data_IF_048451575517
#
_entry.id   IF_048451575517
#
_cell.length_a   1.000
_cell.length_b   1.000
_cell.length_c   1.000
_cell.angle_alpha   90.00
_cell.angle_beta   90.00
_cell.angle_gamma   90.00
#
_symmetry.space_group_name_H-M   'P 1'
#
loop_
_entity.id
_entity.type
_entity.pdbx_description
1 polymer ?
#
# COMPACT_ATOMS: atom_id res chain seq x y z
N UNK A 1 5.81 42.48 10.10
CA UNK A 1 4.16 42.30 9.89
C UNK A 1 2.83 42.23 9.12
N UNK A 2 3.58 43.62 7.80
CA UNK A 2 2.94 43.53 6.84
C UNK A 2 3.09 42.40 5.81
N UNK A 3 3.98 41.75 5.69
CA UNK A 3 5.01 40.59 4.60
C UNK A 3 3.70 39.58 4.76
N UNK A 4 3.46 39.03 5.77
CA UNK A 4 3.14 37.62 5.94
C UNK A 4 1.53 37.08 5.81
N UNK A 5 1.09 38.37 5.92
CA UNK A 5 -0.43 38.67 5.18
C UNK A 5 -0.59 38.07 4.08
N UNK A 6 0.37 38.69 3.52
CA UNK A 6 0.54 38.45 1.49
C UNK A 6 0.52 37.23 1.22
N UNK A 7 0.69 35.86 1.82
CA UNK A 7 0.96 34.77 1.46
C UNK A 7 0.23 33.65 1.63
N UNK A 8 -0.93 34.17 1.48
CA UNK A 8 -2.56 33.02 1.66
C UNK A 8 -2.94 33.17 0.15
N UNK A 9 -2.03 32.73 -0.76
CA UNK A 9 -2.87 32.28 -2.08
C UNK A 9 -2.01 31.20 -3.15
N UNK A 10 -2.74 30.01 -2.95
CA UNK A 10 -2.90 28.88 -3.43
C UNK A 10 -1.54 29.09 -4.56
N UNK A 11 -0.55 28.52 -4.17
CA UNK A 11 1.01 28.34 -4.99
C UNK A 11 0.77 27.76 -6.34
N UNK A 12 0.72 27.50 -7.09
CA UNK A 12 0.77 26.78 -8.57
C UNK A 12 1.98 26.45 -8.50
N UNK A 13 2.42 25.16 -8.68
CA UNK A 13 3.57 24.85 -8.95
C UNK A 13 4.45 25.58 -10.36
N UNK A 14 3.88 25.82 -11.27
CA UNK A 14 3.94 26.61 -12.42
C UNK A 14 4.58 28.29 -11.77
N UNK A 15 3.82 28.78 -11.14
CA UNK A 15 4.31 29.78 -10.50
C UNK A 15 5.41 30.32 -9.54
N UNK A 16 5.75 28.88 -8.99
CA UNK A 16 6.89 28.82 -8.47
C UNK A 16 8.19 28.43 -9.01
N UNK A 17 8.05 27.40 -10.04
CA UNK A 17 9.08 27.59 -10.84
C UNK A 17 9.63 28.86 -11.85
N UNK A 18 8.84 29.81 -11.91
CA UNK A 18 8.77 30.95 -12.39
C UNK A 18 9.27 32.08 -11.61
N UNK A 19 9.22 31.55 -10.06
CA UNK A 19 9.78 32.47 -9.26
C UNK A 19 11.59 31.98 -8.92
N UNK A 20 11.66 30.92 -9.02
CA UNK A 20 13.30 29.96 -9.03
C UNK A 20 13.93 30.48 -10.38
N UNK A 21 13.36 30.47 -11.49
CA UNK A 21 13.91 31.09 -12.53
C UNK A 21 14.56 32.83 -12.56
N UNK A 22 13.58 33.55 -11.66
CA UNK A 22 13.79 35.06 -11.52
C UNK A 22 15.08 34.58 -10.22
N UNK A 23 14.89 33.85 -9.31
CA UNK A 23 16.14 33.88 -8.27
C UNK A 23 17.40 33.62 -8.92
N UNK A 24 17.44 32.14 -9.62
CA UNK A 24 18.95 31.94 -10.12
C UNK A 24 19.02 33.27 -11.29
N UNK A 25 18.27 34.21 -12.04
CA UNK A 25 18.79 35.54 -12.26
C UNK A 25 19.31 36.22 -11.93
N UNK A 26 18.69 36.22 -10.51
CA UNK A 26 19.26 37.40 -9.62
C UNK A 26 20.93 37.07 -8.99
N UNK A 27 20.78 35.71 -8.43
CA UNK A 27 21.91 34.96 -7.84
C UNK A 27 23.04 35.06 -8.68
N UNK A 28 22.92 34.93 -9.81
CA UNK A 28 23.87 35.07 -11.25
C UNK A 28 24.55 36.75 -10.91
N UNK A 29 23.41 37.74 -11.08
CA UNK A 29 23.82 39.10 -11.11
C UNK A 29 24.47 39.52 -10.12
N UNK A 30 24.39 38.99 -8.96
CA UNK A 30 25.25 39.32 -7.80
C UNK A 30 26.79 38.84 -7.69
N UNK A 31 27.09 37.71 -8.67
CA UNK A 31 28.78 37.15 -8.95
C UNK A 31 29.54 38.46 -9.37
N UNK A 32 28.81 39.34 -9.95
CA UNK A 32 29.83 40.32 -10.78
C UNK A 32 30.10 41.74 -9.96
N UNK A 33 29.42 41.52 -8.80
CA UNK A 33 29.57 42.46 -8.06
C UNK A 33 30.12 42.44 -6.62
N UNK A 34 31.51 43.12 -6.25
CA UNK A 34 32.43 42.66 -5.40
C UNK A 34 32.17 43.05 -3.97
N UNK A 35 32.96 43.30 -2.98
CA UNK A 35 33.39 42.52 -1.84
C UNK A 35 31.72 42.79 -0.93
N UNK A 36 30.33 42.05 -1.04
CA UNK A 36 29.37 42.53 -0.19
C UNK A 36 29.14 40.61 0.35
N UNK A 37 30.29 39.98 0.77
CA UNK A 37 30.01 38.46 0.53
C UNK A 37 29.41 38.12 1.69
N UNK A 38 28.84 38.86 2.49
CA UNK A 38 28.55 38.29 3.92
C UNK A 38 27.15 38.50 3.88
N UNK A 39 26.23 39.99 3.50
CA UNK A 39 25.17 40.07 3.69
C UNK A 39 24.28 39.37 2.24
N UNK A 40 25.21 38.74 1.20
CA UNK A 40 24.32 37.70 -0.11
C UNK A 40 24.43 36.34 0.57
N UNK A 41 25.64 35.86 1.13
CA UNK A 41 25.49 34.63 1.69
C UNK A 41 24.27 34.32 2.98
N UNK A 42 23.99 35.01 3.67
CA UNK A 42 22.81 34.85 4.36
C UNK A 42 21.66 35.32 4.04
N UNK A 43 21.24 35.83 2.80
CA UNK A 43 19.71 36.30 2.10
C UNK A 43 19.81 34.53 1.18
N UNK A 44 20.76 34.37 0.05
CA UNK A 44 20.77 33.22 -0.21
C UNK A 44 20.71 31.54 1.05
N UNK A 45 21.19 31.84 1.75
CA UNK A 45 21.01 30.47 3.12
C UNK A 45 19.47 31.22 3.68
N UNK A 46 18.70 32.28 3.53
CA UNK A 46 17.30 32.45 4.47
C UNK A 46 16.67 32.20 3.15
N UNK A 47 16.77 31.82 1.90
CA UNK A 47 15.76 32.15 0.82
C UNK A 47 15.67 30.79 0.45
N UNK A 48 16.71 29.74 0.49
CA UNK A 48 16.74 28.14 0.94
C UNK A 48 16.48 27.70 2.30
N UNK A 49 16.52 28.11 2.95
CA UNK A 49 15.58 27.50 4.17
C UNK A 49 14.14 28.07 4.13
N UNK A 50 13.78 29.07 3.90
CA UNK A 50 12.38 29.58 3.56
C UNK A 50 11.51 28.76 1.89
N UNK A 51 12.87 28.13 1.16
CA UNK A 51 12.29 27.47 0.30
C UNK A 51 12.13 26.25 0.76
N UNK A 52 13.12 25.27 1.44
CA UNK A 52 12.66 24.00 1.75
C UNK A 52 11.25 23.90 2.59
N UNK A 53 11.53 25.27 3.84
CA UNK A 53 10.41 24.98 4.68
C UNK A 53 8.99 25.20 3.47
N UNK A 54 8.73 25.92 2.67
CA UNK A 54 7.97 26.66 1.83
C UNK A 54 7.85 24.96 1.11
N UNK A 55 7.91 24.44 0.43
CA UNK A 55 8.23 23.14 -0.15
C UNK A 55 7.63 22.01 0.58
N UNK A 56 8.31 21.89 1.50
CA UNK A 56 7.95 20.69 2.80
C UNK A 56 6.41 21.47 3.34
N UNK A 57 6.02 22.33 3.56
CA UNK A 57 4.56 22.99 3.68
C UNK A 57 3.99 22.57 2.95
N UNK A 58 4.46 23.04 1.27
CA UNK A 58 3.49 22.62 0.27
C UNK A 58 3.10 20.94 0.24
N UNK A 59 4.38 19.74 0.14
CA UNK A 59 4.20 18.50 0.34
C UNK A 59 2.80 18.32 1.96
N UNK A 60 3.28 18.80 2.82
CA UNK A 60 2.15 18.68 3.63
C UNK A 60 1.08 19.53 3.18
N UNK A 61 0.90 20.31 2.89
CA UNK A 61 -0.83 20.78 2.25
C UNK A 61 -1.45 20.53 1.28
N UNK A 62 -1.35 19.09 0.32
CA UNK A 62 -1.61 17.90 -0.44
C UNK A 62 -2.12 17.20 0.37
N UNK A 63 -2.28 16.95 1.44
CA UNK A 63 -3.28 16.02 2.32
C UNK A 63 -4.34 16.67 3.46
N UNK A 64 -5.51 16.78 2.81
CA UNK A 64 -6.24 17.87 3.34
C UNK A 64 -6.95 15.92 4.22
N UNK A 65 -7.76 16.44 5.62
CA UNK A 65 -8.51 15.64 5.98
C UNK A 65 -9.60 15.00 5.04
N UNK A 66 -10.38 13.71 5.45
CA UNK A 66 -10.96 13.00 4.01
C UNK A 66 -12.05 13.17 5.53
N UNK A 67 -13.17 13.53 5.51
CA UNK A 67 -14.53 13.34 6.56
C UNK A 67 -15.30 12.74 6.06
N UNK A 68 -15.50 11.78 6.96
CA UNK A 68 -16.54 10.69 6.74
C UNK A 68 -18.26 11.17 6.69
N UNK A 69 -18.78 10.48 5.66
CA UNK A 69 -20.33 11.10 5.65
C UNK A 69 -21.37 10.61 6.85
N UNK A 70 -20.64 9.95 8.01
CA UNK A 70 -21.54 9.81 8.83
C UNK A 70 -20.44 8.73 10.13
N UNK A 71 -21.13 8.68 11.22
CA UNK A 71 -20.19 8.38 12.32
C UNK A 71 -20.26 6.85 11.83
N UNK A 72 -20.71 5.95 11.48
CA UNK A 72 -20.39 4.50 10.36
C UNK A 72 -19.29 4.67 9.71
N UNK A 73 -19.57 5.53 8.99
CA UNK A 73 -17.87 5.21 8.12
C UNK A 73 -16.57 6.03 8.47
N UNK A 74 -15.65 5.30 8.03
CA UNK A 74 -14.69 5.28 8.54
C UNK A 74 -13.87 6.17 7.56
N UNK A 75 -12.68 6.48 7.73
CA UNK A 75 -11.27 6.76 6.83
C UNK A 75 -10.22 5.70 6.75
N UNK A 76 -10.43 5.06 5.91
CA UNK A 76 -9.24 3.28 5.68
C UNK A 76 -7.98 4.16 5.15
N UNK A 77 -6.97 4.05 5.72
CA UNK A 77 -5.70 4.28 4.83
C UNK A 77 -5.53 2.55 4.29
N UNK A 78 -5.26 2.62 3.11
CA UNK A 78 -5.29 1.22 1.89
C UNK A 78 -3.64 1.34 1.40
N UNK A 79 -2.92 0.40 1.79
CA UNK A 79 -1.35 0.40 1.10
C UNK A 79 -1.57 -0.48 -0.15
N UNK A 80 -0.69 0.01 -0.92
CA UNK A 80 -0.96 -1.13 -2.25
C UNK A 80 -2.34 -1.18 -3.11
N UNK A 81 -2.91 -0.22 -2.63
CA UNK A 81 -4.20 0.39 -3.43
C UNK A 81 -3.85 0.41 -5.10
N UNK A 82 -3.06 0.54 -5.57
CA UNK A 82 -2.72 0.51 -7.17
C UNK A 82 -2.58 -1.22 -7.73
N UNK A 83 -2.47 -1.69 -6.85
CA UNK A 83 -2.29 -3.39 -7.09
C UNK A 83 -3.84 -3.91 -7.14
N UNK A 84 -3.52 -5.29 -7.35
CA UNK A 84 -5.20 -6.44 -7.53
C UNK A 84 -5.95 -6.29 -6.63
N UNK A 85 -5.90 -6.46 -5.71
CA UNK A 85 -6.71 -6.68 -4.42
C UNK A 85 -6.67 -5.40 -3.90
N UNK A 86 -5.87 -4.52 -3.73
CA UNK A 86 -5.97 -3.17 -2.94
C UNK A 86 -6.43 -1.96 -3.99
N UNK A 87 -7.16 -2.35 -5.07
CA UNK A 87 -7.71 -1.78 -6.10
C UNK A 87 -9.32 -1.73 -5.71
N UNK A 88 -9.57 -3.20 -5.50
CA UNK A 88 -11.03 -3.31 -5.44
C UNK A 88 -11.80 -3.32 -4.33
N UNK A 89 -10.53 -3.27 -3.30
CA UNK A 89 -10.80 -3.14 -1.72
C UNK A 89 -10.97 -1.59 -1.22
N UNK A 90 -10.28 -0.98 -2.16
CA UNK A 90 -10.74 0.88 -2.28
C UNK A 90 -11.64 1.14 -2.65
N UNK A 91 -12.54 0.68 -4.59
CA UNK A 91 -13.41 0.91 -4.73
C UNK A 91 -14.65 0.61 -4.40
N UNK A 92 -14.79 -1.00 -3.38
CA UNK A 92 -15.51 -1.57 -2.66
C UNK A 92 -16.04 -0.43 -1.30
N UNK A 93 -14.51 0.01 -0.72
CA UNK A 93 -14.89 0.74 0.52
C UNK A 93 -15.52 2.01 0.32
N UNK A 94 -15.43 2.96 -0.83
CA UNK A 94 -16.22 3.94 -1.40
C UNK A 94 -17.59 4.14 -1.26
N UNK A 95 -17.80 2.95 -2.09
CA UNK A 95 -19.26 2.69 -2.71
C UNK A 95 -19.90 2.31 -1.41
N UNK A 96 -19.13 1.74 -0.31
CA UNK A 96 -19.86 1.34 1.01
C UNK A 96 -20.07 2.83 1.96
N UNK A 97 -19.96 3.83 1.14
CA UNK A 97 -19.47 4.90 1.56
C UNK A 97 -18.40 5.64 3.05
N UNK A 98 -17.21 4.58 2.89
CA UNK A 98 -15.91 4.94 3.59
C UNK A 98 -15.18 6.20 2.61
N UNK A 99 -13.86 6.76 3.87
CA UNK A 99 -13.36 7.53 2.83
C UNK A 99 -11.71 6.84 2.35
N UNK A 100 -11.10 7.30 1.67
CA UNK A 100 -9.50 6.03 1.10
C UNK A 100 -8.54 6.69 1.17
N UNK A 101 -7.86 6.89 1.89
CA UNK A 101 -6.31 7.51 1.23
C UNK A 101 -5.51 6.24 0.79
N UNK A 102 -5.38 6.20 -0.29
CA UNK A 102 -4.84 5.18 -1.13
C UNK A 102 -2.78 5.37 -1.31
N UNK A 103 -2.23 4.67 -0.96
CA UNK A 103 -0.78 4.44 -0.75
C UNK A 103 0.06 3.47 -1.77
N UNK A 104 0.66 4.02 -2.54
CA UNK A 104 1.32 3.16 -3.11
C UNK A 104 2.87 4.24 -4.10
N UNK A 105 3.48 2.88 -4.15
CA UNK A 105 5.12 3.30 -5.07
C UNK A 105 4.79 3.05 -6.42
N UNK A 106 3.54 2.50 -7.06
CA UNK A 106 3.84 1.87 -8.16
C UNK A 106 4.51 1.04 -8.77
N UNK A 107 5.60 0.18 -8.09
CA UNK A 107 6.34 -0.35 -8.59
C UNK A 107 6.14 -1.79 -9.04
N UNK A 108 4.80 -2.40 -8.60
CA UNK A 108 3.55 -3.00 -9.05
C UNK A 108 2.15 -2.99 -9.19
N UNK A 109 2.47 -1.45 -8.76
CA UNK A 109 0.73 -0.90 -9.22
C UNK A 109 0.29 -0.52 -10.54
N UNK A 110 -0.88 -0.05 -10.71
CA UNK A 110 -1.25 0.35 -11.75
C UNK A 110 -2.37 1.34 -12.10
N UNK A 111 -1.66 2.61 -12.57
CA UNK A 111 -2.05 4.12 -12.51
C UNK A 111 -3.76 4.11 -13.23
N UNK A 112 -3.80 2.84 -14.14
CA UNK A 112 -5.22 2.64 -14.63
C UNK A 112 -5.85 2.37 -12.91
N UNK A 113 -5.92 1.70 -12.33
CA UNK A 113 -6.90 1.45 -11.28
C UNK A 113 -6.63 2.35 -10.59
N UNK A 114 -5.82 3.22 -9.98
CA UNK A 114 -5.94 4.44 -9.17
C UNK A 114 -7.22 5.57 -10.00
N UNK A 115 -6.82 5.69 -10.98
CA UNK A 115 -7.95 6.35 -12.26
C UNK A 115 -9.24 5.89 -12.13
N UNK A 116 -9.35 4.43 -12.01
CA UNK A 116 -10.90 4.14 -12.37
C UNK A 116 -11.47 4.13 -10.20
N UNK A 117 -10.70 4.02 -9.55
CA UNK A 117 -11.16 4.23 -8.34
C UNK A 117 -11.35 5.79 -8.09
N UNK A 118 -10.70 6.70 -8.58
CA UNK A 118 -10.54 8.27 -8.38
C UNK A 118 -12.34 8.56 -9.05
N UNK A 119 -12.85 7.58 -10.39
CA UNK A 119 -13.87 8.16 -11.21
C UNK A 119 -14.93 7.77 -10.43
N UNK A 120 -14.71 6.25 -9.40
CA UNK A 120 -15.98 6.01 -8.73
C UNK A 120 -16.51 7.07 -7.95
N UNK A 121 -14.93 7.55 -6.88
CA UNK A 121 -15.18 8.36 -5.65
C UNK A 121 -15.75 9.57 -5.89
N UNK A 122 -16.87 9.68 -4.89
CA UNK A 122 -17.61 11.07 -4.76
C UNK A 122 -16.33 12.53 -4.13
N UNK A 123 -17.01 13.43 -4.54
CA UNK A 123 -15.56 14.60 -3.98
C UNK A 123 -15.31 14.57 -2.65
N UNK A 124 -14.27 14.57 -2.60
CA UNK A 124 -13.79 14.89 -1.00
C UNK A 124 -13.47 12.95 -0.35
N UNK A 125 -13.98 11.84 -1.13
CA UNK A 125 -13.81 10.76 -0.58
C UNK A 125 -12.50 9.96 -0.44
N UNK A 126 -11.77 10.22 -1.87
CA UNK A 126 -10.94 9.65 -2.31
C UNK A 126 -9.37 10.47 -2.15
N UNK A 127 -8.61 10.24 -1.86
CA UNK A 127 -6.84 10.68 -1.71
C UNK A 127 -6.18 9.36 -2.32
N UNK A 128 -4.89 9.64 -3.19
CA UNK A 128 -3.92 9.18 -3.49
C UNK A 128 -2.44 9.69 -3.21
N UNK A 129 -1.55 8.91 -2.32
CA UNK A 129 0.13 9.29 -1.83
C UNK A 129 0.77 8.53 -2.60
N UNK A 130 1.58 9.19 -3.85
CA UNK A 130 2.69 8.00 -3.91
C UNK A 130 3.90 8.77 -2.63
N UNK A 131 4.14 7.24 -2.39
CA UNK A 131 5.10 7.26 -1.33
C UNK A 131 5.64 5.70 -1.39
N UNK A 132 6.73 5.40 -0.98
CA UNK A 132 7.60 4.20 -0.38
C UNK A 132 7.49 3.95 0.83
N UNK A 133 6.99 2.61 1.40
CA UNK A 133 6.50 2.80 2.79
C UNK A 133 8.42 2.00 3.05
N UNK A 134 9.13 1.62 2.46
CA UNK A 134 10.41 1.78 3.11
C UNK A 134 10.94 2.67 3.43
N UNK A 135 10.67 4.34 3.20
CA UNK A 135 11.10 5.16 3.46
C UNK A 135 10.07 5.94 4.91
N UNK A 136 10.48 5.65 5.84
CA UNK A 136 9.50 5.89 7.40
C UNK A 136 9.36 7.25 7.75
N UNK A 137 10.21 8.04 6.58
CA UNK A 137 9.31 9.25 7.07
C UNK A 137 8.38 9.52 5.91
N UNK A 138 8.00 9.26 4.91
CA UNK A 138 7.27 9.54 4.30
C UNK A 138 5.82 8.64 5.02
N UNK A 139 6.41 7.35 4.97
CA UNK A 139 5.11 6.49 5.85
C UNK A 139 4.49 7.83 7.13
N UNK A 140 5.23 7.82 8.08
CA UNK A 140 5.26 9.03 8.93
C UNK A 140 4.36 10.23 8.84
N UNK A 141 4.42 11.06 7.55
CA UNK A 141 3.84 12.33 7.15
C UNK A 141 2.59 11.99 6.66
N UNK A 142 2.34 10.77 6.10
CA UNK A 142 0.78 10.18 5.92
C UNK A 142 -0.25 9.95 7.03
N UNK A 143 0.56 9.39 8.09
CA UNK A 143 -0.47 9.30 9.33
C UNK A 143 -0.74 10.68 10.24
N UNK A 144 0.45 11.05 9.99
CA UNK A 144 0.34 12.75 10.43
C UNK A 144 -1.03 13.90 9.68
N UNK A 145 -0.52 13.56 8.48
CA UNK A 145 -1.75 14.85 8.18
C UNK A 145 -3.05 13.98 7.90
N UNK A 146 -3.36 12.56 8.11
CA UNK A 146 -4.41 11.80 7.77
C UNK A 146 -5.35 11.54 9.22
N UNK A 147 -6.52 12.11 9.70
CA UNK A 147 -7.26 11.28 10.81
C UNK A 147 -7.39 10.07 9.78
N UNK A 148 -6.73 8.70 10.17
CA UNK A 148 -7.20 7.35 9.64
C UNK A 148 -7.48 6.50 10.77
N UNK A 149 -9.13 5.97 10.79
CA UNK A 149 -9.43 4.94 11.38
C UNK A 149 -8.95 3.36 11.30
N UNK A 150 -8.71 3.34 10.12
CA UNK A 150 -7.94 1.71 9.77
C UNK A 150 -7.29 1.83 8.83
N UNK A 151 -6.16 0.66 8.97
CA UNK A 151 -5.39 0.32 8.13
C UNK A 151 -5.56 -1.05 7.69
N UNK A 152 -5.98 -0.92 6.11
CA UNK A 152 -5.73 -2.05 5.24
C UNK A 152 -4.44 -2.32 4.33
N UNK A 153 -3.18 -3.20 4.66
CA UNK A 153 -1.69 -3.34 4.07
C UNK A 153 -1.64 -4.32 3.07
N UNK A 154 -2.40 -4.32 2.07
CA UNK A 154 -1.72 -4.59 0.80
C UNK A 154 -0.76 -4.66 0.30
N UNK A 155 -0.20 -3.52 0.80
CA UNK A 155 1.86 -3.13 0.01
C UNK A 155 2.29 -4.40 0.05
N UNK A 156 2.99 -5.21 -0.86
CA UNK A 156 4.14 -5.75 -0.65
C UNK A 156 4.35 -6.58 -2.44
N UNK A 157 5.62 -6.90 -2.48
CA UNK A 157 6.29 -7.71 -3.89
C UNK A 157 5.29 -9.03 -3.25
N UNK A 158 4.84 -9.94 -3.82
CA UNK A 158 4.39 -11.46 -4.32
C UNK A 158 4.46 -12.73 -5.15
N UNK A 159 5.50 -12.06 -6.06
CA UNK A 159 5.81 -13.24 -6.95
C UNK A 159 7.07 -14.26 -6.36
N UNK A 160 6.27 -15.32 -6.02
CA UNK A 160 7.27 -16.96 -5.21
C UNK A 160 8.64 -17.29 -5.85
N UNK A 161 8.54 -17.14 -7.29
CA UNK A 161 9.60 -17.08 -8.19
C UNK A 161 10.82 -15.99 -8.23
N UNK A 162 10.33 -14.86 -8.21
CA UNK A 162 11.29 -13.45 -7.97
C UNK A 162 11.99 -13.52 -6.62
N UNK A 163 10.98 -14.33 -5.38
CA UNK A 163 11.66 -13.66 -4.13
C UNK A 163 12.41 -15.43 -3.98
N UNK A 164 12.97 -16.29 -4.59
CA UNK A 164 14.03 -16.81 -4.61
C UNK A 164 15.77 -16.28 -5.10
N UNK A 165 15.11 -15.17 -6.17
CA UNK A 165 16.37 -14.79 -6.37
C UNK A 165 16.84 -13.61 -5.75
N UNK A 166 15.52 -13.02 -5.24
CA UNK A 166 15.99 -11.89 -4.82
C UNK A 166 15.59 -11.77 -3.19
N UNK A 167 15.83 -12.83 -2.30
CA UNK A 167 15.20 -12.58 -0.54
C UNK A 167 15.34 -11.85 -0.25
N UNK A 168 16.47 -10.64 0.04
CA UNK A 168 16.70 -9.56 1.42
C UNK A 168 15.27 -8.43 0.45
N UNK A 169 15.72 -8.45 -1.01
CA UNK A 169 14.11 -7.00 -1.18
C UNK A 169 12.83 -7.39 -0.91
N UNK A 170 12.43 -8.97 -0.79
CA UNK A 170 11.51 -9.55 0.27
C UNK A 170 11.11 -9.17 1.15
N UNK A 171 12.08 -9.57 1.69
CA UNK A 171 12.30 -9.24 3.50
C UNK A 171 12.22 -7.71 3.75
N UNK A 172 12.66 -6.82 3.27
CA UNK A 172 12.66 -5.49 3.07
C UNK A 172 11.23 -4.98 2.62
N UNK A 173 10.70 -5.01 1.74
CA UNK A 173 9.61 -5.14 0.84
C UNK A 173 8.49 -5.20 1.99
N UNK A 174 8.54 -6.30 2.56
CA UNK A 174 7.49 -7.51 3.46
C UNK A 174 7.93 -6.68 4.64
N UNK A 175 8.28 -7.09 5.70
CA UNK A 175 8.47 -7.27 6.66
C UNK A 175 9.18 -5.74 7.00
N UNK A 176 10.44 -5.43 6.88
CA UNK A 176 10.43 -3.37 7.41
C UNK A 176 9.16 -2.73 7.08
N UNK A 177 9.17 -2.95 6.09
CA UNK A 177 7.80 -2.21 5.77
C UNK A 177 6.23 -2.33 6.63
N UNK A 178 6.74 -3.57 6.62
CA UNK A 178 5.41 -3.59 7.64
C UNK A 178 5.51 -3.00 9.19
N UNK A 179 6.95 -2.84 9.41
CA UNK A 179 7.63 -2.28 10.74
C UNK A 179 7.03 -0.76 10.74
N UNK A 180 7.59 -0.17 9.59
CA UNK A 180 7.48 1.00 9.44
C UNK A 180 5.93 1.67 9.44
N UNK A 181 5.13 0.90 8.86
CA UNK A 181 3.59 1.05 9.12
C UNK A 181 3.18 1.00 10.53
N UNK A 182 3.30 -0.18 10.98
CA UNK A 182 2.67 -0.36 12.31
C UNK A 182 3.60 0.57 13.53
N UNK A 183 5.10 0.78 13.24
CA UNK A 183 5.47 2.31 14.05
C UNK A 183 4.71 2.95 13.80
N UNK A 184 4.31 4.09 12.10
CA UNK A 184 3.87 5.08 11.92
C UNK A 184 1.78 4.92 12.65
N UNK A 185 1.37 4.08 12.39
CA UNK A 185 0.28 3.71 13.21
C UNK A 185 -0.04 3.85 14.90
N UNK A 186 1.65 3.65 15.56
CA UNK A 186 1.21 3.99 16.96
C UNK A 186 1.49 5.18 17.05
N UNK A 187 2.35 6.02 16.51
CA UNK A 187 2.66 7.03 16.33
C UNK A 187 1.56 8.19 16.32
N UNK A 188 0.92 7.91 15.41
CA UNK A 188 -0.74 8.37 15.44
C UNK A 188 -1.54 8.28 15.84
N UNK A 189 -1.60 6.98 17.11
CA UNK A 189 -2.83 6.35 17.50
C UNK A 189 -3.87 5.50 17.10
N UNK A 190 -3.09 5.50 15.88
CA UNK A 190 -4.03 4.12 14.98
C UNK A 190 -4.29 2.59 15.35
N UNK A 191 -5.45 2.56 15.79
CA UNK A 191 -5.26 1.03 17.01
C UNK A 191 -6.07 -0.23 15.96
N UNK A 192 -6.66 0.15 14.57
CA UNK A 192 -6.77 -1.18 13.86
C UNK A 192 -5.86 -1.19 12.73
N UNK A 193 -5.88 -2.59 12.56
CA UNK A 193 -5.14 -2.95 11.33
C UNK A 193 -6.09 -4.24 10.73
N UNK A 194 -5.89 -4.46 9.37
CA UNK A 194 -5.92 -5.78 8.45
C UNK A 194 -4.99 -5.81 7.59
N UNK A 195 -4.23 -7.02 8.09
CA UNK A 195 -3.09 -7.66 7.30
C UNK A 195 -3.54 -8.61 6.21
N UNK A 196 -2.95 -8.30 5.14
CA UNK A 196 -3.00 -9.20 4.13
C UNK A 196 -1.65 -10.18 3.97
N UNK A 197 -1.80 -11.28 4.35
CA UNK A 197 -0.77 -12.36 4.40
C UNK A 197 -1.28 -13.39 3.75
N UNK A 198 -0.71 -14.61 3.15
CA UNK A 198 -0.95 -15.47 2.64
C UNK A 198 -0.65 -17.02 2.68
N UNK A 199 -1.57 -17.76 1.94
CA UNK A 199 -1.76 -19.74 2.84
C UNK A 199 -0.15 -20.14 2.48
N UNK A 200 1.11 -19.05 1.95
CA UNK A 200 2.67 -19.51 1.26
C UNK A 200 3.09 -19.56 2.79
N UNK A 201 2.43 -19.05 4.06
CA UNK A 201 3.00 -19.36 5.77
C UNK A 201 2.78 -20.39 5.99
N UNK A 202 2.45 -21.69 5.24
CA UNK A 202 2.01 -22.85 5.97
C UNK A 202 3.11 -23.44 5.25
N UNK A 203 3.54 -23.13 4.02
CA UNK A 203 4.31 -23.92 3.53
C UNK A 203 3.76 -25.51 2.58
N UNK A 204 4.29 -26.67 2.93
CA UNK A 204 3.47 -28.04 2.63
C UNK A 204 3.42 -28.54 3.45
N UNK A 205 1.94 -28.31 3.95
CA UNK A 205 1.01 -29.27 4.55
C UNK A 205 0.68 -30.28 4.54
N UNK A 206 0.83 -31.36 5.38
CA UNK A 206 0.40 -32.97 5.75
C UNK A 206 -0.97 -33.19 5.40
N UNK A 207 -1.78 -32.61 6.05
CA UNK A 207 -3.04 -32.33 6.13
C UNK A 207 -4.24 -31.59 5.13
N UNK A 208 -5.41 -31.78 4.85
CA UNK A 208 -5.48 -31.02 4.09
C UNK A 208 -7.27 -31.25 4.51
N UNK A 209 -8.22 -30.50 4.59
CA UNK A 209 -7.81 -28.79 4.41
C UNK A 209 -7.12 -27.89 5.53
N UNK A 210 -6.44 -26.90 4.96
CA UNK A 210 -5.74 -26.43 5.53
C UNK A 210 -6.83 -25.52 6.66
N UNK A 211 -6.41 -25.24 8.13
CA UNK A 211 -7.04 -24.33 8.91
C UNK A 211 -5.58 -23.63 9.63
N UNK A 212 -6.69 -22.24 10.57
CA UNK A 212 -5.56 -21.40 11.35
C UNK A 212 -4.51 -22.30 12.12
N UNK A 213 -4.66 -23.42 12.72
CA UNK A 213 -4.23 -24.21 13.81
C UNK A 213 -3.44 -25.07 12.78
N UNK A 214 -3.22 -25.06 11.62
CA UNK A 214 -1.48 -25.82 10.60
C UNK A 214 -0.47 -24.84 11.11
N UNK A 215 0.82 -25.67 11.14
CA UNK A 215 1.59 -25.12 11.63
C UNK A 215 1.72 -24.48 10.34
N UNK A 216 2.96 -23.06 10.67
CA UNK A 216 3.32 -22.17 9.84
C UNK A 216 4.89 -22.57 9.18
N UNK A 217 4.98 -23.82 8.25
CA UNK A 217 6.04 -23.59 7.91
C UNK A 217 7.05 -22.85 6.28
N UNK A 218 6.80 -21.94 6.33
CA UNK A 218 7.00 -21.63 5.04
C UNK A 218 8.67 -22.34 4.11
N UNK A 219 8.52 -22.59 2.61
CA UNK A 219 9.02 -22.61 2.29
C UNK A 219 10.11 -21.46 1.08
N UNK A 220 9.66 -20.74 1.08
CA UNK A 220 10.17 -19.44 0.03
C UNK A 220 10.28 -18.15 0.48
N UNK A 221 11.33 -17.38 0.32
CA UNK A 221 11.39 -16.37 0.80
C UNK A 221 10.43 -14.75 1.16
N UNK A 222 9.33 -15.25 0.35
CA UNK A 222 7.89 -14.53 0.01
C UNK A 222 7.22 -15.29 1.23
N UNK A 223 6.33 -16.37 1.34
CA UNK A 223 6.28 -17.24 2.90
C UNK A 223 7.07 -16.50 3.67
N UNK A 224 7.82 -16.54 4.47
CA UNK A 224 9.00 -16.56 5.11
C UNK A 224 8.71 -14.63 5.20
N UNK A 225 9.04 -14.10 4.60
CA UNK A 225 9.09 -12.89 4.91
C UNK A 225 7.47 -12.12 5.33
N UNK A 226 6.29 -12.77 4.69
CA UNK A 226 5.23 -12.73 5.32
C UNK A 226 5.11 -13.23 6.68
N UNK A 227 5.70 -14.57 6.63
CA UNK A 227 5.12 -14.88 8.68
C UNK A 227 5.59 -14.12 8.97
N UNK A 228 7.19 -13.43 9.27
CA UNK A 228 8.09 -12.19 9.65
C UNK A 228 6.94 -11.50 10.17
N UNK A 229 6.09 -10.58 9.35
CA UNK A 229 5.61 -9.60 9.35
C UNK A 229 4.19 -9.65 9.80
N UNK A 230 3.73 -10.77 9.86
CA UNK A 230 2.68 -11.67 11.19
C UNK A 230 3.06 -11.26 12.29
N UNK A 231 4.02 -12.56 12.55
CA UNK A 231 4.78 -11.81 13.86
C UNK A 231 5.24 -10.72 14.51
N UNK A 232 5.70 -9.70 13.77
CA UNK A 232 5.44 -8.05 14.02
C UNK A 232 4.08 -7.48 14.42
N UNK A 233 3.16 -7.79 13.17
CA UNK A 233 1.90 -7.65 14.36
C UNK A 233 1.24 -8.37 15.02
N UNK A 234 1.66 -9.55 15.25
CA UNK A 234 1.36 -10.47 16.75
C UNK A 234 1.58 -9.78 17.53
N UNK A 235 2.97 -9.70 17.99
CA UNK A 235 3.63 -8.92 18.99
C UNK A 235 3.25 -7.83 19.25
N UNK A 236 3.51 -6.96 18.61
CA UNK A 236 2.66 -5.64 18.67
C UNK A 236 1.27 -5.51 19.41
N UNK A 237 0.06 -6.23 18.61
CA UNK A 237 -0.85 -6.31 19.20
C UNK A 237 -1.24 -7.42 20.71
N UNK A 238 -0.03 -7.71 21.11
CA UNK A 238 0.22 -8.98 22.38
C UNK A 238 0.42 -7.63 23.56
N UNK A 239 1.51 -7.01 23.04
CA UNK A 239 1.77 -5.69 23.76
C UNK A 239 0.92 -4.53 23.90
N UNK A 240 -0.10 -4.15 23.22
CA UNK A 240 -0.74 -3.32 22.90
C UNK A 240 -2.50 -3.57 23.01
N UNK A 241 -3.23 -3.81 23.91
CA UNK A 241 -4.52 -4.45 24.14
C UNK A 241 -5.50 -3.80 23.47
N UNK A 242 -5.46 -2.69 23.67
CA UNK A 242 -6.48 -1.55 22.31
C UNK A 242 -6.01 -1.80 20.85
N UNK A 243 -4.99 -2.50 20.57
CA UNK A 243 -4.74 -2.33 19.23
C UNK A 243 -5.68 -3.98 18.54
N UNK A 244 -6.25 -3.44 17.96
CA UNK A 244 -7.19 -4.75 17.01
C UNK A 244 -6.11 -4.79 15.27
N UNK A 245 -6.02 -6.42 15.48
CA UNK A 245 -5.52 -6.96 14.56
C UNK A 245 -5.97 -8.07 13.86
N UNK A 246 -6.57 -7.97 12.56
CA UNK A 246 -7.04 -9.35 11.49
C UNK A 246 -5.70 -9.42 10.66
N UNK A 247 -5.47 -10.72 10.81
CA UNK A 247 -4.51 -11.50 9.44
C UNK A 247 -5.11 -12.35 8.41
N UNK A 248 -5.46 -11.88 7.22
CA UNK A 248 -6.24 -11.95 6.30
C UNK A 248 -4.72 -13.21 6.14
N UNK A 249 -5.00 -14.68 5.76
CA UNK A 249 -4.16 -15.85 4.54
C UNK A 249 -4.72 -16.19 3.81
N UNK A 250 -5.05 -15.28 2.77
CA UNK A 250 -5.79 -15.88 1.48
C UNK A 250 -5.09 -17.03 0.57
N UNK A 251 -5.84 -17.25 -0.46
CA UNK A 251 -5.19 -18.14 -1.36
C UNK A 251 -4.80 -18.07 -2.42
N UNK A 252 -5.37 -18.30 -3.75
CA UNK A 252 -5.28 -18.07 -4.87
C UNK A 252 -6.45 -16.79 -5.39
N UNK A 253 -6.39 -15.69 -5.54
CA UNK A 253 -6.91 -14.95 -5.66
C UNK A 253 -7.42 -14.58 -7.14
N UNK A 254 -8.23 -14.60 -7.76
CA UNK A 254 -8.55 -14.12 -9.07
C UNK A 254 -10.04 -13.82 -9.87
N UNK A 255 -10.19 -13.74 -10.52
CA UNK A 255 -11.42 -12.84 -11.30
C UNK A 255 -10.96 -10.90 -11.53
N UNK A 256 -11.91 -10.26 -11.82
CA UNK A 256 -12.31 -8.76 -12.00
C UNK A 256 -13.74 -8.15 -11.51
N UNK A 257 -14.03 -6.69 -11.34
CA UNK A 257 -14.68 -6.16 -11.17
C UNK A 257 -15.86 -6.56 -11.87
N UNK A 258 -16.62 -7.22 -11.79
CA UNK A 258 -18.20 -7.78 -11.92
C UNK A 258 -18.69 -7.00 -13.21
N UNK A 259 -18.66 -5.35 -13.09
CA UNK A 259 -18.83 -4.12 -14.13
C UNK A 259 -17.49 -3.73 -14.86
N UNK A 260 -16.62 -4.42 -15.02
CA UNK A 260 -15.47 -4.52 -15.92
C UNK A 260 -14.81 -2.94 -15.58
N UNK A 261 -14.71 -2.42 -14.61
CA UNK A 261 -13.83 -1.45 -14.20
C UNK A 261 -12.36 -1.78 -13.42
N UNK A 262 -12.24 -2.81 -12.98
CA UNK A 262 -11.05 -3.15 -12.38
C UNK A 262 -11.05 -5.05 -12.81
N UNK A 263 -9.23 -4.62 -12.81
CA UNK A 263 -9.05 -6.36 -12.87
C UNK A 263 -7.25 -5.90 -12.79
N UNK A 264 -6.75 -7.49 -12.61
CA UNK A 264 -5.43 -8.24 -12.56
C UNK A 264 -4.94 -7.64 -13.91
N UNK A 265 -3.76 -6.84 -13.89
CA UNK A 265 -3.29 -5.90 -15.30
C UNK A 265 -1.11 -5.91 -14.54
N UNK A 266 -1.06 -6.81 -14.62
CA UNK A 266 0.44 -6.46 -14.41
C UNK A 266 1.60 -6.05 -15.24
N UNK A 267 2.39 -5.41 -14.94
CA UNK A 267 3.43 -4.55 -15.92
C UNK A 267 4.16 -6.29 -16.98
N UNK A 268 4.32 -5.28 -18.41
CA UNK A 268 4.67 -6.79 -19.04
C UNK A 268 5.88 -7.68 -18.53
N UNK A 269 6.83 -7.25 -18.22
CA UNK A 269 8.18 -7.61 -17.63
C UNK A 269 7.73 -8.76 -16.43
N UNK A 270 6.53 -8.25 -15.61
CA UNK A 270 6.28 -9.36 -14.46
C UNK A 270 5.36 -10.46 -15.08
N UNK A 271 4.55 -10.77 -16.43
CA UNK A 271 3.71 -11.55 -16.76
C UNK A 271 4.57 -13.04 -16.28
N UNK A 272 5.74 -13.11 -17.06
CA UNK A 272 6.37 -14.22 -16.55
C UNK A 272 6.52 -15.05 -15.34
N UNK A 273 6.16 -14.26 -14.20
CA UNK A 273 5.92 -14.05 -12.61
C UNK A 273 4.69 -14.67 -12.33
N UNK A 274 3.57 -14.24 -13.07
CA UNK A 274 2.13 -14.25 -12.80
C UNK A 274 1.37 -15.86 -12.68
N UNK A 275 0.22 -15.57 -11.77
CA UNK A 275 0.05 -16.63 -11.64
C UNK A 275 -0.85 -17.24 -12.43
N UNK A 276 -1.28 -18.76 -12.56
CA UNK A 276 -1.90 -19.17 -13.58
C UNK A 276 -3.17 -18.62 -14.14
N UNK A 277 -3.85 -18.23 -13.25
CA UNK A 277 -5.24 -17.23 -13.50
C UNK A 277 -4.77 -15.79 -14.86
N UNK A 278 -3.28 -15.26 -14.37
CA UNK A 278 -2.97 -14.29 -15.05
C UNK A 278 -2.61 -14.99 -16.79
N UNK A 279 -2.05 -15.96 -16.56
CA UNK A 279 -1.44 -16.87 -17.51
C UNK A 279 -2.38 -17.13 -18.65
N UNK A 280 -3.48 -17.64 -18.33
CA UNK A 280 -4.83 -17.93 -19.10
C UNK A 280 -5.40 -16.29 -19.76
N UNK A 281 -5.25 -15.68 -19.27
CA UNK A 281 -6.11 -14.40 -19.77
C UNK A 281 -4.92 -13.52 -20.53
N UNK A 282 -3.58 -14.08 -20.19
CA UNK A 282 -2.68 -13.23 -21.62
C UNK A 282 -2.81 -14.37 -22.34
N UNK A 283 -3.01 -15.27 -22.39
CA UNK A 283 -2.90 -16.48 -23.90
C UNK A 283 -4.86 -16.33 -24.36
N UNK A 284 -5.55 -15.89 -23.36
CA UNK A 284 -7.09 -15.35 -23.96
C UNK A 284 -6.78 -14.11 -24.99
N UNK A 285 -6.23 -13.24 -24.42
CA UNK A 285 -5.69 -12.01 -24.86
C UNK A 285 -4.53 -12.11 -26.38
N UNK A 286 -3.93 -13.22 -26.35
CA UNK A 286 -2.86 -12.98 -27.29
C UNK A 286 -1.62 -12.24 -26.67
N UNK A 287 -1.37 -12.11 -25.74
CA UNK A 287 0.50 -11.74 -25.29
C UNK A 287 1.34 -12.68 -25.16
N UNK A 288 0.91 -14.34 -24.84
CA UNK A 288 1.44 -15.28 -24.78
C UNK A 288 0.54 -16.47 -25.89
N UNK A 289 2.00 -17.03 -26.85
CA UNK A 289 1.23 -18.08 -27.76
C UNK A 289 0.51 -19.42 -26.92
N UNK A 290 0.70 -19.17 -25.65
CA UNK A 290 0.44 -20.83 -25.05
C UNK A 290 0.36 -20.61 -23.93
N UNK A 291 -0.19 -21.51 -22.58
CA UNK A 291 -0.31 -21.10 -21.64
C UNK A 291 0.96 -22.80 -21.10
N UNK A 292 1.72 -22.31 -20.31
CA UNK A 292 2.47 -23.52 -19.90
C UNK A 292 1.95 -24.09 -18.74
N UNK A 293 2.11 -25.69 -18.18
CA UNK A 293 1.85 -25.90 -16.92
C UNK A 293 3.16 -26.51 -16.53
N UNK A 294 3.09 -26.10 -15.31
CA UNK A 294 4.70 -26.21 -14.32
C UNK A 294 4.34 -27.69 -13.38
N UNK A 295 4.59 -28.91 -14.67
CA UNK A 295 4.46 -30.37 -13.67
C UNK A 295 2.92 -30.78 -13.94
N UNK A 296 3.58 -32.48 -14.18
CA UNK A 296 1.72 -33.21 -14.63
C UNK A 296 2.22 -34.18 -13.86
N UNK A 297 2.96 -34.48 -12.68
CA UNK A 297 3.18 -35.56 -12.08
C UNK A 297 3.03 -35.63 -10.65
N UNK A 298 2.01 -34.62 -10.17
CA UNK A 298 2.16 -35.02 -8.46
C UNK A 298 0.64 -35.50 -8.41
N UNK A 299 0.61 -36.07 -7.31
CA UNK A 299 -0.52 -37.12 -6.76
C UNK A 299 -1.86 -36.85 -6.62
N UNK A 300 -2.41 -36.07 -8.23
CA UNK A 300 -3.62 -35.36 -8.15
C UNK A 300 -4.39 -36.38 -9.05
N UNK A 301 -5.63 -35.78 -9.49
CA UNK A 301 -6.46 -36.54 -10.25
C UNK A 301 -5.84 -36.36 -11.65
N UNK A 302 -4.94 -35.49 -12.34
CA UNK A 302 -5.02 -35.62 -13.34
C UNK A 302 -3.35 -35.26 -13.56
N UNK A 303 -2.52 -35.61 -12.15
CA UNK A 303 -1.14 -35.07 -12.36
C UNK A 303 -0.59 -33.82 -12.24
N UNK A 304 -1.84 -32.57 -12.55
CA UNK A 304 -0.91 -31.36 -11.81
C UNK A 304 -1.78 -30.78 -10.67
N UNK A 305 -0.60 -29.36 -10.55
CA UNK A 305 -1.15 -28.87 -9.20
C UNK A 305 -2.62 -28.44 -8.83
N UNK A 306 -3.45 -28.90 -7.70
CA UNK A 306 -4.47 -28.48 -6.73
C UNK A 306 -4.44 -26.99 -6.45
N UNK A 307 -4.89 -26.10 -6.50
CA UNK A 307 -5.14 -24.87 -5.95
C UNK A 307 -6.67 -24.55 -5.24
N UNK A 308 -6.74 -24.09 -4.60
CA UNK A 308 -8.27 -23.08 -3.75
C UNK A 308 -7.54 -21.75 -4.71
N UNK A 309 -9.10 -21.78 -5.02
CA UNK A 309 -9.25 -19.80 -5.49
C UNK A 309 -10.51 -19.41 -5.71
N UNK A 310 -10.25 -17.91 -4.98
CA UNK A 310 -11.57 -17.46 -4.42
C UNK A 310 -11.46 -16.34 -5.36
N UNK A 311 -12.92 -16.01 -5.57
CA UNK A 311 -12.93 -14.44 -6.25
C UNK A 311 -12.62 -13.26 -5.74
N UNK A 312 -12.13 -12.42 -6.13
CA UNK A 312 -11.12 -10.77 -5.67
C UNK A 312 -12.99 -9.97 -5.18
N UNK A 313 -13.61 -10.15 -5.88
CA UNK A 313 -14.46 -9.52 -4.85
C UNK A 313 -15.37 -10.32 -3.43
N UNK A 314 -15.21 -11.50 -3.16
CA UNK A 314 -15.52 -12.50 -2.19
C UNK A 314 -14.33 -12.12 -1.23
N UNK A 315 -13.12 -12.23 -1.40
CA UNK A 315 -12.06 -11.77 -1.14
C UNK A 315 -12.14 -10.22 0.22
N UNK A 316 -12.29 -9.33 -1.01
CA UNK A 316 -12.43 -8.31 -0.31
C UNK A 316 -13.70 -7.99 0.53
N UNK A 317 -15.05 -8.79 0.64
CA UNK A 317 -16.43 -8.71 0.88
C UNK A 317 -15.69 -9.31 2.55
N UNK A 318 -14.96 -10.59 2.32
CA UNK A 318 -14.19 -11.03 4.04
C UNK A 318 -13.64 -9.50 4.44
N UNK A 319 -12.71 -8.40 3.63
CA UNK A 319 -11.74 -7.68 3.94
C UNK A 319 -13.27 -6.40 5.01
N UNK A 320 -14.13 -5.95 3.91
CA UNK A 320 -15.14 -5.25 4.61
C UNK A 320 -15.73 -5.71 5.73
N UNK A 321 -15.96 -7.18 5.81
CA UNK A 321 -16.87 -7.87 6.95
C UNK A 321 -16.26 -7.64 7.78
N UNK A 322 -14.33 -7.68 8.25
CA UNK A 322 -13.76 -7.55 9.19
C UNK A 322 -13.59 -6.22 10.10
N UNK A 323 -13.40 -5.36 8.68
CA UNK A 323 -13.35 -3.71 8.77
C UNK A 323 -14.82 -3.44 9.65
N UNK A 324 -16.36 -3.85 9.46
CA UNK A 324 -17.07 -3.83 10.44
C UNK A 324 -17.39 -4.28 11.95
N UNK A 325 -16.44 -5.65 11.51
CA UNK A 325 -16.53 -6.68 12.61
C UNK A 325 -14.81 -6.93 13.71
N UNK A 326 -14.53 -5.42 14.30
CA UNK A 326 -12.81 -5.63 15.20
C UNK A 326 -12.67 -6.69 15.81
N UNK A 327 -13.22 -7.94 16.16
CA UNK A 327 -13.21 -8.70 17.25
C UNK A 327 -13.77 -9.95 17.07
N UNK A 328 -12.62 -10.63 16.62
CA UNK A 328 -12.90 -12.74 17.31
C UNK A 328 -12.08 -12.41 18.32
N UNK A 329 -12.55 -13.15 19.61
CA UNK A 329 -11.72 -13.88 20.77
C UNK A 329 -10.88 -14.72 20.57
N UNK A 330 -10.03 -15.00 20.87
CA UNK A 330 -8.80 -15.69 21.23
C UNK A 330 -9.58 -17.05 20.52
N UNK A 331 -9.51 -18.33 20.25
CA UNK A 331 -10.15 -19.46 19.85
C UNK A 331 -9.68 -20.13 21.31
N UNK A 332 -10.83 -20.93 22.08
CA UNK A 332 -10.56 -21.21 23.76
C UNK A 332 -9.13 -22.20 23.79
N UNK A 333 -8.43 -21.61 24.72
CA UNK A 333 -6.91 -22.09 25.00
C UNK A 333 -7.21 -23.98 24.98
N UNK A 334 -7.10 -24.54 24.41
CA UNK A 334 -7.23 -26.47 24.71
C UNK A 334 -5.74 -26.88 25.13
N UNK A 335 -5.11 -26.39 26.25
CA UNK A 335 -4.21 -27.20 27.18
C UNK A 335 -4.70 -27.08 28.32
N UNK A 336 -5.37 -27.78 29.16
CA UNK A 336 -4.91 -28.25 29.91
C UNK A 336 -4.94 -29.71 30.02
#
# INVERSE_FOLDING_TARGET
MRLVRALRGQFSVRKLNRRWRQMQALIKASEKSGPRWTVQVGTVLLCVVLFVYAYSNTLSAGYGPLAPSSPQHMHVLVTGCAGFIGSHASLRLLEDGHAVTCVDNFSRGNKGAVRAVKKAAKPGRFQFVEADLGHYHEVESIFKSTQVDLVVHFAAVAYVGESMANPVQYYHNITANTVHVVKAMQAADVRRLIYSSTCATYGNPEILPITELTPTLPINPYGKAKLAAEQVVRDYAASNPDFKAAVLRYFNVYGADPAGRLGEYPQPELRSQGRISGACFDAALGFIDSLTIMGTQFPTRDGTCVRDYVHVTDLVDAHVTVAGHPSHPPPPSSLS
#
